data_IF_337934493287
#
_entry.id   IF_337934493287
#
_cell.length_a   1.000
_cell.length_b   1.000
_cell.length_c   1.000
_cell.angle_alpha   90.00
_cell.angle_beta   90.00
_cell.angle_gamma   90.00
#
_symmetry.space_group_name_H-M   'P 1'
#
loop_
_entity.id
_entity.type
_entity.pdbx_description
1 polymer ?
#
# COMPACT_ATOMS: atom_id res chain seq x y z
N UNK A 1 -11.46 30.75 -12.89
CA UNK A 1 -10.07 30.20 -12.51
C UNK A 1 -10.69 28.57 -12.94
N UNK A 2 -10.41 28.04 -13.74
CA UNK A 2 -10.62 26.61 -14.10
C UNK A 2 -9.62 25.74 -13.15
N UNK A 3 -10.17 24.90 -11.91
CA UNK A 3 -9.90 24.16 -11.06
C UNK A 3 -9.13 22.58 -12.02
N UNK A 4 -7.89 22.74 -11.77
CA UNK A 4 -7.50 21.22 -12.57
C UNK A 4 -7.88 20.31 -11.21
N UNK A 5 -9.34 19.72 -11.89
CA UNK A 5 -9.36 18.32 -11.16
C UNK A 5 -8.24 16.90 -11.41
N UNK A 6 -7.51 16.64 -10.36
CA UNK A 6 -6.51 15.87 -9.45
C UNK A 6 -7.61 14.76 -8.78
N UNK A 7 -7.12 13.67 -9.81
CA UNK A 7 -7.49 12.48 -9.22
C UNK A 7 -6.53 11.68 -8.74
N UNK A 8 -6.97 10.59 -7.79
CA UNK A 8 -6.37 9.76 -7.78
C UNK A 8 -5.92 8.56 -8.25
N UNK A 9 -5.09 7.95 -8.77
CA UNK A 9 -4.65 6.84 -9.37
C UNK A 9 -3.85 5.76 -8.56
N UNK A 10 -4.25 4.26 -8.11
CA UNK A 10 -3.62 3.16 -7.46
C UNK A 10 -2.50 2.91 -8.55
N UNK A 11 -1.22 2.91 -7.74
CA UNK A 11 -0.03 2.81 -8.49
C UNK A 11 0.24 0.67 -8.78
N UNK A 12 -0.67 0.45 -8.24
CA UNK A 12 -0.24 -1.45 -8.11
C UNK A 12 -1.33 -1.42 -9.03
N UNK A 13 -2.70 -1.22 -9.42
CA UNK A 13 -3.63 -2.13 -10.15
C UNK A 13 -4.19 -1.15 -11.26
N UNK A 14 -3.55 0.44 -11.10
CA UNK A 14 -3.81 1.37 -12.19
C UNK A 14 -5.51 1.68 -11.90
N UNK A 15 -6.31 1.37 -11.04
CA UNK A 15 -7.82 1.86 -11.20
C UNK A 15 -7.62 3.55 -10.28
N UNK A 16 -8.58 4.17 -11.27
CA UNK A 16 -8.56 5.61 -10.16
C UNK A 16 -9.94 5.92 -9.15
N UNK A 17 -9.76 7.10 -8.52
CA UNK A 17 -10.95 7.23 -7.76
C UNK A 17 -11.37 8.27 -7.71
N UNK A 18 -12.87 7.64 -8.67
CA UNK A 18 -13.73 8.79 -8.85
C UNK A 18 -15.03 9.06 -7.39
N UNK A 19 -14.93 9.98 -6.95
CA UNK A 19 -15.96 10.28 -5.72
C UNK A 19 -15.53 9.75 -4.61
N UNK A 20 -16.16 8.53 -4.28
CA UNK A 20 -15.86 7.56 -3.62
C UNK A 20 -15.38 5.98 -3.83
N UNK A 21 -15.70 5.70 -5.03
CA UNK A 21 -15.50 4.66 -5.68
C UNK A 21 -14.06 4.16 -6.41
N UNK A 22 -13.41 3.30 -6.78
CA UNK A 22 -12.22 2.97 -7.20
C UNK A 22 -12.31 2.45 -8.72
N UNK A 23 -12.58 2.87 -9.91
CA UNK A 23 -12.69 1.90 -11.43
C UNK A 23 -11.68 1.89 -12.17
N UNK A 24 -12.14 1.19 -13.19
CA UNK A 24 -10.70 1.28 -14.10
C UNK A 24 -10.69 3.08 -14.82
N UNK A 25 -9.32 2.84 -15.21
CA UNK A 25 -9.50 4.60 -15.81
C UNK A 25 -9.92 4.10 -17.54
N UNK A 26 -10.38 5.07 -17.61
CA UNK A 26 -10.88 5.46 -18.83
C UNK A 26 -9.86 6.48 -19.41
N UNK A 27 -9.61 5.66 -20.71
CA UNK A 27 -7.96 6.15 -21.51
C UNK A 27 -8.44 8.02 -21.31
N UNK A 28 -8.22 8.59 -20.55
CA UNK A 28 -8.27 10.31 -20.38
C UNK A 28 -6.94 11.33 -20.45
N UNK A 29 -6.69 12.00 -20.41
CA UNK A 29 -5.62 13.54 -19.95
C UNK A 29 -6.29 14.14 -18.81
N UNK A 30 -5.93 12.76 -17.61
CA UNK A 30 -6.17 13.73 -16.26
C UNK A 30 -4.91 13.60 -15.52
N UNK A 31 -5.06 14.44 -14.98
CA UNK A 31 -3.57 14.89 -13.86
C UNK A 31 -3.90 14.02 -12.84
N UNK A 32 -3.40 12.92 -12.60
CA UNK A 32 -3.20 12.14 -11.44
C UNK A 32 -2.24 12.25 -10.37
N UNK A 33 -2.62 12.20 -9.16
CA UNK A 33 -1.94 11.89 -7.77
C UNK A 33 -1.74 10.66 -7.58
N UNK A 34 -0.62 10.00 -7.15
CA UNK A 34 -0.37 8.32 -6.72
C UNK A 34 -0.87 7.82 -5.50
N UNK A 35 -1.59 6.74 -5.57
CA UNK A 35 -1.84 6.16 -4.11
C UNK A 35 -1.90 4.52 -3.86
N UNK A 36 -2.59 4.45 -3.30
CA UNK A 36 -3.23 2.82 -3.34
C UNK A 36 -4.71 2.85 -2.91
N UNK A 37 -5.55 1.85 -3.90
CA UNK A 37 -6.53 1.35 -3.70
C UNK A 37 -6.47 0.95 -2.41
N UNK A 38 -7.96 0.74 -1.89
CA UNK A 38 -8.48 -0.37 -0.15
C UNK A 38 -7.50 -1.72 -0.40
N UNK A 39 -8.04 -2.37 -1.30
CA UNK A 39 -7.57 -3.79 -1.76
C UNK A 39 -6.12 -4.09 -1.73
N UNK A 40 -5.16 -2.71 -2.31
CA UNK A 40 -3.68 -2.78 -2.57
C UNK A 40 -3.11 -1.91 -1.01
N UNK A 41 -3.45 -1.66 -0.55
CA UNK A 41 -3.21 -0.89 0.63
C UNK A 41 -2.90 -2.38 1.57
N UNK A 42 -4.15 -2.84 1.34
CA UNK A 42 -4.13 -4.26 2.81
C UNK A 42 -3.43 -4.88 2.56
N UNK A 43 -2.88 -5.55 1.00
CA UNK A 43 -1.83 -6.04 0.82
C UNK A 43 -0.53 -5.81 1.11
N UNK A 44 -0.47 -4.43 0.78
CA UNK A 44 0.71 -4.01 0.98
C UNK A 44 1.19 -3.75 3.08
N UNK A 45 0.00 -3.79 3.25
CA UNK A 45 0.10 -3.62 5.11
C UNK A 45 0.40 -4.91 5.29
N UNK A 46 -0.26 -6.34 5.09
CA UNK A 46 -0.30 -7.56 5.12
C UNK A 46 1.55 -7.91 5.12
N UNK A 47 1.87 -7.27 3.72
CA UNK A 47 3.31 -7.83 3.52
C UNK A 47 3.95 -7.32 4.51
N UNK A 48 3.98 -6.22 4.86
CA UNK A 48 4.68 -5.42 5.94
C UNK A 48 4.67 -6.42 7.27
N UNK A 49 3.79 -6.57 7.94
CA UNK A 49 3.48 -7.29 8.64
C UNK A 49 4.24 -8.74 8.58
N UNK A 50 4.19 -9.05 7.48
CA UNK A 50 5.03 -10.29 7.58
C UNK A 50 6.72 -10.50 7.34
N UNK A 51 7.07 -9.33 6.74
CA UNK A 51 8.19 -8.88 7.23
C UNK A 51 8.73 -8.97 8.47
N UNK A 52 7.95 -8.07 9.47
CA UNK A 52 8.94 -7.34 10.53
C UNK A 52 8.20 -8.33 11.51
N UNK A 53 7.29 -9.61 11.46
CA UNK A 53 7.29 -11.02 12.33
C UNK A 53 8.07 -11.94 11.97
N UNK A 54 8.26 -11.97 11.11
CA UNK A 54 9.68 -12.29 10.33
C UNK A 54 11.09 -12.42 11.10
N UNK A 55 11.32 -11.03 11.32
CA UNK A 55 12.51 -10.46 11.83
C UNK A 55 12.37 -10.22 13.28
N UNK A 56 11.56 -10.70 13.49
CA UNK A 56 11.29 -10.46 15.02
C UNK A 56 11.54 -11.94 15.73
N UNK A 57 11.13 -13.45 15.19
CA UNK A 57 11.89 -13.96 15.73
C UNK A 57 13.44 -14.39 15.57
N UNK A 58 13.79 -13.36 14.67
CA UNK A 58 15.57 -13.99 14.28
C UNK A 58 16.04 -12.97 15.84
N UNK A 59 15.26 -11.95 16.04
CA UNK A 59 16.26 -11.02 17.34
C UNK A 59 15.64 -11.60 18.37
N UNK A 60 14.87 -12.75 19.17
CA UNK A 60 14.50 -13.10 20.38
C UNK A 60 14.90 -14.76 20.59
N UNK A 61 15.44 -14.46 19.67
CA UNK A 61 16.74 -16.08 19.82
C UNK A 61 17.91 -16.00 20.71
N UNK A 62 17.51 -15.52 22.24
CA UNK A 62 18.11 -15.95 23.36
C UNK A 62 18.74 -16.89 23.14
N UNK A 63 20.04 -17.37 23.18
CA UNK A 63 21.25 -18.17 23.29
C UNK A 63 20.91 -18.89 24.56
N UNK A 64 20.52 -20.04 24.82
CA UNK A 64 20.49 -20.95 26.34
C UNK A 64 21.67 -20.04 27.32
N UNK A 65 21.19 -19.81 28.29
CA UNK A 65 22.29 -18.95 29.26
C UNK A 65 22.68 -20.37 29.90
N UNK A 66 24.05 -20.77 29.98
CA UNK A 66 24.47 -21.68 30.19
C UNK A 66 24.55 -21.75 31.73
N UNK A 67 24.11 -22.19 32.83
CA UNK A 67 24.18 -21.87 34.11
C UNK A 67 25.74 -22.71 34.45
N UNK A 68 26.71 -21.94 34.76
CA UNK A 68 27.89 -22.57 35.34
C UNK A 68 27.92 -22.74 36.74
#
# INVERSE_FOLDING_TARGET
MRTTEVEVKCCVCGRVKHGCEWMQDEAGMALYSHGYCPVCYQRALAAVESFVSSEQRKRTAVPPMKQT
#
